data_IF_961974468748
#
_entry.id   IF_961974468748
#
_cell.length_a   1.000
_cell.length_b   1.000
_cell.length_c   1.000
_cell.angle_alpha   90.00
_cell.angle_beta   90.00
_cell.angle_gamma   90.00
#
_symmetry.space_group_name_H-M   'P 1'
#
loop_
_entity.id
_entity.type
_entity.pdbx_description
1 polymer ?
#
# COMPACT_ATOMS: atom_id res chain seq x y z
N UNK A 1 8.01 -9.00 -4.99
CA UNK A 1 9.25 -8.20 -5.07
C UNK A 1 8.44 -6.83 -5.52
N UNK A 2 9.70 -5.93 -4.44
CA UNK A 2 8.48 -4.64 -5.04
C UNK A 2 9.66 -4.37 -6.85
N UNK A 3 8.70 -2.86 -7.07
CA UNK A 3 9.07 -2.46 -8.81
C UNK A 3 8.88 -1.51 -8.77
N UNK A 4 9.05 -0.77 -10.06
CA UNK A 4 8.95 0.20 -10.06
C UNK A 4 7.29 0.45 -10.86
N UNK A 5 6.51 1.54 -10.48
CA UNK A 5 5.51 1.96 -10.33
C UNK A 5 4.34 0.96 -9.07
N UNK A 6 5.01 0.28 -8.33
CA UNK A 6 3.91 -0.20 -7.30
C UNK A 6 3.68 0.68 -6.06
N UNK A 7 2.71 1.01 -6.00
CA UNK A 7 2.50 2.34 -5.10
C UNK A 7 3.15 1.63 -3.59
N UNK A 8 3.76 2.16 -2.51
CA UNK A 8 4.21 1.72 -1.15
C UNK A 8 3.51 2.70 -0.20
N UNK A 9 3.85 2.54 1.27
CA UNK A 9 3.58 2.97 2.25
C UNK A 9 4.38 3.29 3.22
N UNK A 10 5.31 4.64 3.49
CA UNK A 10 6.17 4.26 5.06
C UNK A 10 5.85 4.25 5.80
N UNK A 11 6.86 3.33 6.85
CA UNK A 11 6.58 2.72 7.85
C UNK A 11 7.23 3.23 8.82
N UNK A 12 7.35 4.46 8.45
CA UNK A 12 7.80 5.74 9.76
C UNK A 12 8.07 6.77 8.97
N UNK A 13 7.90 7.89 10.21
CA UNK A 13 8.06 9.32 9.74
C UNK A 13 9.29 10.07 9.20
N UNK A 14 9.33 10.89 8.03
CA UNK A 14 10.54 11.30 7.97
C UNK A 14 10.19 12.62 8.17
N UNK A 15 10.51 13.97 9.32
CA UNK A 15 10.67 15.00 9.76
C UNK A 15 10.83 15.59 8.73
N UNK A 16 12.19 15.83 7.97
CA UNK A 16 12.56 16.61 7.20
C UNK A 16 11.92 16.47 6.14
N UNK A 17 11.20 16.32 5.49
CA UNK A 17 10.20 16.67 4.37
C UNK A 17 8.89 16.19 4.67
N UNK A 18 8.12 16.64 5.94
CA UNK A 18 6.94 16.10 6.93
C UNK A 18 5.89 15.29 5.93
N UNK A 19 6.88 14.10 5.92
CA UNK A 19 5.91 12.44 5.18
C UNK A 19 6.25 11.98 6.96
N UNK A 20 4.60 11.43 6.87
CA UNK A 20 4.15 10.79 8.50
C UNK A 20 4.72 9.27 7.60
N UNK A 21 4.41 8.59 8.92
CA UNK A 21 3.95 6.33 8.32
C UNK A 21 2.57 6.68 7.66
N UNK A 22 2.45 5.74 6.73
CA UNK A 22 1.28 5.72 6.38
C UNK A 22 1.12 6.74 5.08
N UNK A 23 2.07 7.90 4.48
CA UNK A 23 2.25 8.28 3.13
C UNK A 23 2.20 7.25 2.08
N UNK A 24 1.82 7.92 1.24
CA UNK A 24 1.62 6.80 0.06
C UNK A 24 2.94 7.54 -1.09
N UNK A 25 3.83 6.72 -1.79
CA UNK A 25 4.55 7.26 -2.21
C UNK A 25 4.70 6.03 -3.93
N UNK A 26 4.84 6.40 -4.64
CA UNK A 26 5.57 5.43 -5.86
C UNK A 26 7.07 5.14 -6.49
N UNK A 27 6.93 3.95 -6.07
CA UNK A 27 8.34 3.20 -6.74
C UNK A 27 8.49 4.30 -8.26
N UNK A 28 9.82 4.83 -8.57
CA UNK A 28 10.10 5.35 -10.06
C UNK A 28 11.09 4.83 -10.36
N UNK A 29 12.21 4.24 -9.52
CA UNK A 29 13.28 3.34 -9.76
C UNK A 29 13.70 2.40 -9.08
N UNK A 30 14.02 1.63 -9.10
CA UNK A 30 14.74 0.55 -8.52
C UNK A 30 16.59 0.19 -8.55
N UNK A 31 17.26 0.18 -7.42
CA UNK A 31 18.59 -0.29 -7.52
C UNK A 31 18.65 -1.57 -7.79
N UNK A 32 19.83 -2.07 -8.20
CA UNK A 32 20.26 -3.35 -8.96
C UNK A 32 20.14 -4.63 -7.79
N UNK A 33 20.42 -4.51 -6.56
CA UNK A 33 20.31 -5.21 -5.50
C UNK A 33 18.97 -5.22 -4.99
N UNK A 34 18.03 -3.64 -5.10
CA UNK A 34 16.60 -4.37 -4.26
C UNK A 34 16.79 -3.74 -2.82
N UNK A 35 17.70 -3.29 -2.31
CA UNK A 35 17.74 -3.12 -1.24
C UNK A 35 17.71 -1.11 -1.24
N UNK A 36 17.23 -0.41 -2.09
CA UNK A 36 17.27 0.52 -1.98
C UNK A 36 16.20 1.43 -3.28
N UNK A 37 15.40 1.95 -3.40
CA UNK A 37 14.33 2.63 -4.22
C UNK A 37 14.49 3.95 -4.14
N UNK A 38 13.90 4.67 -5.79
CA UNK A 38 13.76 5.70 -5.62
C UNK A 38 12.13 5.83 -5.27
N UNK A 39 11.49 6.79 -4.54
CA UNK A 39 10.05 6.88 -3.93
C UNK A 39 9.66 8.21 -4.42
N UNK A 40 8.71 8.61 -5.25
CA UNK A 40 8.20 10.16 -5.62
C UNK A 40 6.77 10.25 -4.92
N UNK A 41 6.87 11.23 -3.93
CA UNK A 41 5.68 11.22 -3.26
C UNK A 41 4.80 12.29 -3.72
N UNK A 42 3.45 12.96 -4.09
CA UNK A 42 3.03 13.62 -4.35
C UNK A 42 1.62 14.32 -3.70
N UNK A 43 1.25 15.58 -4.07
CA UNK A 43 0.03 16.16 -3.06
C UNK A 43 -0.98 15.67 -4.06
N UNK A 44 -2.17 15.97 -3.16
CA UNK A 44 -3.64 15.43 -4.38
C UNK A 44 -4.06 15.79 -5.26
N UNK A 45 -3.14 17.57 -5.69
CA UNK A 45 -2.96 18.38 -6.67
C UNK A 45 -2.19 17.38 -7.87
N UNK A 46 -1.21 16.72 -7.32
CA UNK A 46 -0.54 15.71 -8.19
C UNK A 46 0.71 16.66 -8.49
N UNK A 47 1.11 17.42 -7.31
CA UNK A 47 2.60 18.00 -7.37
C UNK A 47 3.50 17.53 -6.35
N UNK A 48 4.61 17.30 -7.01
CA UNK A 48 5.58 16.39 -6.22
C UNK A 48 6.24 17.07 -4.64
N UNK A 49 6.01 16.68 -3.85
CA UNK A 49 6.20 16.80 -2.63
C UNK A 49 7.81 16.45 -2.17
N UNK A 50 8.03 15.16 -2.85
CA UNK A 50 9.60 14.66 -2.01
C UNK A 50 10.09 13.75 -2.94
N UNK A 51 11.32 13.35 -3.83
CA UNK A 51 11.39 12.25 -4.15
C UNK A 51 12.81 11.41 -3.14
N UNK A 52 12.69 10.54 -2.64
CA UNK A 52 13.85 10.36 -1.51
C UNK A 52 14.25 8.38 -2.33
N UNK A 53 15.61 8.22 -2.07
CA UNK A 53 16.26 7.19 -2.36
C UNK A 53 15.57 6.40 -0.80
N UNK A 54 15.01 5.61 -0.45
CA UNK A 54 14.55 4.76 0.28
C UNK A 54 14.95 3.05 0.47
N UNK A 55 15.27 2.80 1.21
CA UNK A 55 16.05 1.72 2.29
C UNK A 55 14.09 0.57 1.92
N UNK A 56 14.79 -0.97 1.92
CA UNK A 56 13.68 -1.93 1.98
C UNK A 56 12.96 -1.34 3.44
N UNK A 57 13.45 -1.20 4.28
CA UNK A 57 13.03 -1.19 5.50
C UNK A 57 12.09 0.27 5.78
N UNK A 58 12.03 0.82 4.76
CA UNK A 58 11.57 2.37 5.59
C UNK A 58 10.16 2.23 4.06
N UNK A 59 9.57 1.40 3.51
CA UNK A 59 8.79 1.20 2.94
C UNK A 59 7.99 -0.12 2.49
N UNK A 60 6.46 -0.30 2.48
CA UNK A 60 5.52 -1.66 2.88
C UNK A 60 5.10 -1.57 1.23
N UNK A 61 4.65 -2.44 1.22
CA UNK A 61 3.64 -2.49 -0.21
C UNK A 61 1.93 -2.17 0.49
N UNK A 62 1.39 -1.34 -0.47
CA UNK A 62 0.31 -0.54 0.02
C UNK A 62 -0.71 -1.83 0.25
N UNK A 63 -1.50 -2.37 -0.93
CA UNK A 63 -1.78 -3.78 -0.94
C UNK A 63 -1.49 -4.84 0.18
N UNK A 64 -0.20 -4.72 0.79
CA UNK A 64 0.20 -5.95 1.80
C UNK A 64 -0.28 -5.11 3.17
N UNK A 65 -0.51 -3.93 3.64
CA UNK A 65 -1.05 -3.05 4.51
C UNK A 65 -2.78 -2.98 4.60
N UNK A 66 -2.99 -2.87 3.39
CA UNK A 66 -4.61 -2.96 3.14
C UNK A 66 -4.93 -4.67 4.16
N UNK A 67 -4.55 -5.51 3.36
CA UNK A 67 -4.77 -6.83 3.46
C UNK A 67 -4.03 -7.16 5.30
N UNK A 68 -2.95 -6.14 5.33
CA UNK A 68 -3.21 -6.51 7.60
C UNK A 68 -3.93 -6.13 8.03
N UNK A 69 -4.52 -4.72 7.60
CA UNK A 69 -5.45 -4.15 7.73
C UNK A 69 -7.30 -4.98 7.96
N UNK A 70 -7.33 -5.31 7.11
CA UNK A 70 -8.49 -6.04 6.95
C UNK A 70 -8.59 -7.13 7.58
N UNK A 71 -7.11 -8.17 8.03
CA UNK A 71 -7.08 -9.06 8.31
C UNK A 71 -7.81 -8.89 9.76
N UNK A 72 -6.71 -8.22 10.30
CA UNK A 72 -6.92 -7.69 12.02
C UNK A 72 -9.16 -7.66 12.03
N UNK A 73 -9.51 -6.68 11.24
CA UNK A 73 -10.65 -5.97 11.31
C UNK A 73 -11.45 -7.75 11.60
N UNK A 74 -10.91 -8.39 10.79
CA UNK A 74 -11.82 -9.80 10.34
C UNK A 74 -11.70 -10.56 11.46
N UNK A 75 -10.39 -10.53 12.87
CA UNK A 75 -10.47 -11.43 13.51
C UNK A 75 -11.64 -10.77 14.98
N UNK A 76 -12.19 -9.94 14.28
CA UNK A 76 -12.59 -8.82 15.78
C UNK A 76 -14.34 -9.05 15.36
N UNK A 77 -14.49 -9.69 14.00
CA UNK A 77 -16.16 -9.63 13.82
C UNK A 77 -17.07 -10.72 14.55
N UNK A 78 -17.82 -10.80 15.24
CA UNK A 78 -18.62 -12.10 15.11
C UNK A 78 -18.88 -13.07 13.57
N UNK A 79 -19.41 -14.31 13.73
CA UNK A 79 -19.86 -15.12 13.07
C UNK A 79 -20.24 -14.51 12.09
N UNK A 80 -21.80 -14.29 12.61
CA UNK A 80 -22.58 -14.18 11.47
C UNK A 80 -22.29 -12.72 10.33
N UNK A 81 -21.67 -11.65 11.10
CA UNK A 81 -20.80 -10.44 10.22
C UNK A 81 -20.06 -11.50 9.71
N UNK A 82 -19.13 -11.87 9.59
CA UNK A 82 -17.81 -12.71 8.79
C UNK A 82 -18.55 -13.56 7.78
N UNK A 83 -19.29 -13.90 8.36
CA UNK A 83 -20.46 -14.90 6.75
C UNK A 83 -20.79 -13.22 6.15
N UNK A 84 -21.49 -12.65 6.35
CA UNK A 84 -21.64 -11.30 5.41
C UNK A 84 -20.64 -10.75 4.45
N UNK A 85 -19.70 -10.51 4.87
CA UNK A 85 -18.23 -10.33 4.68
C UNK A 85 -17.45 -11.30 3.49
N UNK A 86 -17.70 -12.29 3.92
CA UNK A 86 -17.64 -13.12 3.00
C UNK A 86 -18.47 -13.28 1.83
N UNK A 87 -19.29 -13.40 1.70
CA UNK A 87 -20.30 -13.55 0.88
C UNK A 87 -20.44 -12.48 -0.50
N UNK A 88 -20.41 -11.27 0.36
CA UNK A 88 -19.69 -9.86 -0.31
C UNK A 88 -18.81 -9.83 -0.96
N UNK A 89 -17.15 -10.42 -0.51
CA UNK A 89 -16.08 -10.80 -1.22
C UNK A 89 -16.37 -11.79 -2.33
N UNK A 90 -17.11 -12.89 -2.23
CA UNK A 90 -17.17 -13.76 -3.00
C UNK A 90 -18.01 -12.92 -4.56
N UNK A 91 -19.37 -12.39 -4.41
CA UNK A 91 -20.05 -11.34 -5.19
C UNK A 91 -18.93 -10.23 -6.15
N UNK A 92 -18.18 -9.77 -5.31
CA UNK A 92 -16.86 -8.76 -5.97
C UNK A 92 -15.91 -9.75 -7.27
N UNK A 93 -15.55 -10.74 -6.57
CA UNK A 93 -14.85 -11.80 -7.53
C UNK A 93 -15.29 -11.94 -8.13
N UNK A 94 -16.82 -12.40 -8.16
CA UNK A 94 -17.52 -12.58 -9.55
C UNK A 94 -17.41 -11.41 -10.60
N UNK A 95 -18.13 -10.40 -10.10
CA UNK A 95 -18.15 -9.23 -10.80
C UNK A 95 -16.85 -8.66 -11.29
N UNK A 96 -15.53 -8.95 -11.20
CA UNK A 96 -14.49 -8.59 -11.88
C UNK A 96 -14.09 -9.76 -13.19
N UNK A 97 -14.57 -10.91 -13.04
CA UNK A 97 -14.54 -11.79 -13.50
C UNK A 97 -15.47 -11.89 -14.75
N UNK A 98 -16.65 -10.98 -14.97
CA UNK A 98 -17.62 -10.61 -16.20
C UNK A 98 -16.99 -9.45 -17.05
N UNK A 99 -15.99 -8.77 -16.11
CA UNK A 99 -15.93 -7.60 -17.07
C UNK A 99 -14.10 -7.34 -17.37
N UNK A 100 -14.08 -8.72 -17.55
CA UNK A 100 -12.26 -9.02 -17.97
C UNK A 100 -12.65 -9.91 -19.06
#
# INVERSE_FOLDING_TARGET
MLKELDVITLTHDFEDYKLRKGTQGAIVHCYYDQQAYEVEFVSDEGETLALLTLERGDIQLERDMIKEQVLELLDCLPSDLLAEVRDFAEFLGQKQRKVS
#
